data_IF_809081333605
#
_entry.id   IF_809081333605
#
_cell.length_a   1.000
_cell.length_b   1.000
_cell.length_c   1.000
_cell.angle_alpha   90.00
_cell.angle_beta   90.00
_cell.angle_gamma   90.00
#
_symmetry.space_group_name_H-M   'P 1'
#
loop_
_entity.id
_entity.type
_entity.pdbx_description
1 polymer ?
#
# COMPACT_ATOMS: atom_id res chain seq x y z
N UNK A 1 -1.43 -73.37 18.96
CA UNK A 1 -1.09 -72.50 17.39
C UNK A 1 -2.31 -71.58 17.17
N UNK A 2 -2.33 -70.34 18.18
CA UNK A 2 -2.97 -69.04 18.13
C UNK A 2 -2.04 -68.20 18.89
N UNK A 3 -1.73 -67.19 18.26
CA UNK A 3 -1.30 -65.72 19.08
C UNK A 3 -0.19 -64.85 17.99
N UNK A 4 -0.78 -64.84 16.61
CA UNK A 4 0.26 -63.13 15.70
C UNK A 4 -0.23 -62.78 15.02
N UNK A 5 -1.67 -62.19 15.29
CA UNK A 5 -2.69 -60.86 14.33
C UNK A 5 -3.05 -60.03 15.48
N UNK A 6 -2.74 -59.41 16.63
CA UNK A 6 -3.14 -58.45 17.05
C UNK A 6 -2.15 -57.37 17.23
N UNK A 7 -0.93 -57.52 16.86
CA UNK A 7 -0.19 -56.50 16.63
C UNK A 7 0.32 -55.13 15.46
N UNK A 8 -0.54 -55.87 14.50
CA UNK A 8 0.23 -54.77 12.97
C UNK A 8 -0.82 -53.78 12.79
N UNK A 9 -2.28 -53.65 13.70
CA UNK A 9 -3.33 -52.94 13.32
C UNK A 9 -3.69 -51.39 13.70
N UNK A 10 -2.40 -51.25 15.00
CA UNK A 10 -2.49 -50.00 15.96
C UNK A 10 -1.43 -49.00 15.21
N UNK A 11 -0.42 -49.08 14.17
CA UNK A 11 0.25 -48.57 13.85
C UNK A 11 -0.32 -47.28 12.63
N UNK A 12 -0.91 -47.81 11.75
CA UNK A 12 -1.76 -47.03 11.11
C UNK A 12 -2.56 -45.95 11.12
N UNK A 13 -3.08 -45.86 12.08
CA UNK A 13 -4.25 -44.30 12.61
C UNK A 13 -3.00 -43.18 13.07
N UNK A 14 -1.65 -43.31 13.52
CA UNK A 14 -0.70 -42.49 13.87
C UNK A 14 -0.81 -41.44 12.99
N UNK A 15 -0.59 -41.82 12.01
CA UNK A 15 0.17 -41.00 10.32
C UNK A 15 -0.77 -40.22 9.54
N UNK A 16 -2.30 -39.95 10.19
CA UNK A 16 -2.82 -39.36 9.32
C UNK A 16 -3.42 -38.11 10.32
N UNK A 17 -2.53 -37.68 11.01
CA UNK A 17 -2.84 -36.46 11.98
C UNK A 17 -1.91 -34.96 12.24
N UNK A 18 -1.04 -35.37 11.08
CA UNK A 18 -0.79 -34.22 10.99
C UNK A 18 0.37 -33.51 9.64
N UNK A 19 -1.33 -33.01 9.25
CA UNK A 19 -1.89 -32.24 7.94
C UNK A 19 -2.50 -31.25 8.08
N UNK A 20 -2.63 -30.51 8.76
CA UNK A 20 -3.60 -29.70 8.91
C UNK A 20 -2.98 -28.47 9.98
N UNK A 21 -1.82 -27.95 10.03
CA UNK A 21 -1.30 -26.87 10.90
C UNK A 21 -0.77 -25.76 9.91
N UNK A 22 -1.30 -25.66 8.60
CA UNK A 22 -0.92 -24.53 7.86
C UNK A 22 -2.00 -23.41 7.82
N UNK A 23 -1.68 -22.84 8.56
CA UNK A 23 -2.87 -21.83 8.30
C UNK A 23 -2.84 -20.35 9.67
N UNK A 24 -2.08 -20.11 10.57
CA UNK A 24 -2.46 -19.62 11.77
C UNK A 24 -1.48 -18.64 11.99
N UNK A 25 -0.71 -18.19 10.90
CA UNK A 25 0.17 -16.66 11.02
C UNK A 25 -0.40 -15.59 10.07
N UNK A 26 -1.17 -15.55 9.22
CA UNK A 26 -1.40 -14.61 8.48
C UNK A 26 -2.43 -13.61 9.28
N UNK A 27 -2.03 -12.85 9.88
CA UNK A 27 -3.24 -11.99 10.61
C UNK A 27 -4.78 -11.88 9.08
N UNK A 28 -5.51 -11.08 10.20
CA UNK A 28 -6.95 -10.73 9.07
C UNK A 28 -5.99 -9.34 8.19
N UNK A 29 -6.91 -9.21 7.18
CA UNK A 29 -6.79 -7.86 6.12
C UNK A 29 -6.82 -7.10 7.40
N UNK A 30 -7.81 -6.23 8.33
CA UNK A 30 -7.70 -5.42 9.25
C UNK A 30 -6.71 -5.41 10.17
N UNK A 31 -6.20 -6.70 10.26
CA UNK A 31 -5.42 -6.61 11.83
C UNK A 31 -3.63 -6.21 10.52
N UNK A 32 -3.37 -6.63 9.46
CA UNK A 32 -2.62 -5.98 9.23
C UNK A 32 -2.18 -4.74 8.45
N UNK A 33 -3.59 -4.69 7.72
CA UNK A 33 -4.02 -2.74 7.31
C UNK A 33 -3.57 -1.76 8.61
N UNK A 34 -4.01 -2.08 10.35
CA UNK A 34 -4.17 -1.42 10.98
C UNK A 34 -2.56 -1.31 12.01
N UNK A 35 -1.66 -2.17 11.59
CA UNK A 35 -0.07 -2.62 12.37
C UNK A 35 0.29 -1.80 10.91
N UNK A 36 0.48 -1.69 10.22
CA UNK A 36 1.02 -0.77 9.16
C UNK A 36 1.01 0.88 9.39
N UNK A 37 -0.68 1.16 9.31
CA UNK A 37 -0.96 2.40 9.73
C UNK A 37 -0.54 2.45 11.31
N UNK A 38 -0.41 1.96 12.41
CA UNK A 38 -0.01 2.34 13.38
C UNK A 38 1.64 2.77 13.57
N UNK A 39 2.21 1.58 12.65
CA UNK A 39 3.77 1.86 12.59
C UNK A 39 3.98 3.47 11.84
N UNK A 40 2.90 3.48 10.95
CA UNK A 40 3.41 5.31 10.30
C UNK A 40 3.03 6.17 10.91
N UNK A 41 2.10 5.70 11.91
CA UNK A 41 1.35 7.20 13.15
C UNK A 41 2.51 6.77 14.13
N UNK A 42 3.21 5.89 14.69
CA UNK A 42 4.26 6.12 15.55
C UNK A 42 5.38 6.90 15.07
N UNK A 43 5.71 6.69 13.99
CA UNK A 43 6.95 7.52 12.74
C UNK A 43 6.52 8.69 13.41
N UNK A 44 5.02 9.24 12.76
CA UNK A 44 4.69 10.57 12.73
C UNK A 44 4.80 11.14 14.40
N UNK A 45 4.80 10.75 15.22
CA UNK A 45 4.63 11.03 16.90
C UNK A 45 6.18 10.93 17.31
N UNK A 46 7.12 10.22 16.75
CA UNK A 46 8.32 10.25 17.56
C UNK A 46 8.93 11.78 17.53
N UNK A 47 8.90 12.23 18.64
CA UNK A 47 9.71 13.16 19.00
C UNK A 47 11.08 13.60 18.42
N UNK A 48 11.41 12.36 18.59
CA UNK A 48 13.29 11.80 18.06
C UNK A 48 13.56 12.33 16.26
N UNK A 49 12.42 12.71 16.15
CA UNK A 49 11.78 12.56 14.45
C UNK A 49 11.61 14.23 13.98
N UNK A 50 11.65 14.76 14.95
CA UNK A 50 11.60 16.21 14.70
C UNK A 50 12.68 17.43 14.29
N UNK A 51 12.67 18.00 13.73
CA UNK A 51 13.82 18.85 13.06
C UNK A 51 14.45 18.63 11.63
N UNK A 52 14.76 19.77 10.59
CA UNK A 52 14.95 19.25 9.55
C UNK A 52 15.97 18.51 9.01
N UNK A 53 16.75 18.33 9.81
CA UNK A 53 18.10 17.18 8.98
C UNK A 53 17.12 15.57 9.66
N UNK A 54 16.06 15.83 10.45
CA UNK A 54 15.44 14.46 10.74
C UNK A 54 13.81 14.16 9.99
N UNK A 55 13.83 15.09 9.43
CA UNK A 55 12.33 15.02 8.18
C UNK A 55 12.92 13.81 7.50
N UNK A 56 13.82 13.96 6.47
CA UNK A 56 14.22 13.09 5.45
C UNK A 56 13.94 12.00 6.12
N UNK A 57 14.68 11.79 7.22
CA UNK A 57 14.61 10.30 7.77
C UNK A 57 13.45 9.79 8.17
N UNK A 58 12.75 10.36 9.07
CA UNK A 58 11.15 9.89 8.82
C UNK A 58 10.17 9.83 7.92
N UNK A 59 10.73 10.54 6.11
CA UNK A 59 10.25 10.42 4.93
C UNK A 59 10.08 8.56 4.61
N UNK A 60 11.61 8.50 4.56
CA UNK A 60 11.84 7.41 4.13
C UNK A 60 11.50 6.37 5.37
N UNK A 61 11.37 6.61 6.50
CA UNK A 61 10.52 5.67 7.15
C UNK A 61 9.27 5.18 6.74
N UNK A 62 8.47 6.09 6.18
CA UNK A 62 7.12 6.30 5.88
C UNK A 62 7.39 5.59 4.58
N UNK A 63 7.92 6.06 3.79
CA UNK A 63 8.11 5.43 2.49
C UNK A 63 8.12 3.79 2.66
N UNK A 64 9.07 3.37 3.51
CA UNK A 64 9.38 1.82 3.37
C UNK A 64 8.10 1.62 4.09
N UNK A 65 7.60 1.84 5.21
CA UNK A 65 5.78 1.26 6.00
C UNK A 65 4.70 1.22 4.88
N UNK A 66 5.22 2.45 3.84
CA UNK A 66 4.01 2.22 2.41
C UNK A 66 4.16 1.27 1.61
N UNK A 67 5.51 1.04 1.22
CA UNK A 67 5.70 0.07 0.55
C UNK A 67 5.98 -1.64 1.18
N UNK A 68 5.41 -1.36 2.24
CA UNK A 68 5.44 -3.26 2.96
C UNK A 68 3.81 -3.15 3.26
N UNK A 69 3.13 -2.19 2.86
CA UNK A 69 1.53 -2.11 3.20
C UNK A 69 0.31 -2.15 1.57
N UNK A 70 1.17 -1.07 0.47
CA UNK A 70 0.46 -1.13 -0.82
C UNK A 70 1.43 -1.82 -1.58
N UNK A 71 0.83 -2.50 -2.57
CA UNK A 71 1.13 -3.22 -3.55
C UNK A 71 1.04 -2.05 -4.65
N UNK A 72 1.96 -1.31 -5.04
CA UNK A 72 2.02 -0.25 -5.85
C UNK A 72 2.47 -0.91 -7.40
N UNK A 73 3.03 -1.89 -7.56
CA UNK A 73 3.29 -2.52 -8.50
C UNK A 73 1.43 -3.13 -9.41
N UNK A 74 0.65 -3.55 -8.13
CA UNK A 74 -1.19 -3.80 -8.83
C UNK A 74 -1.92 -2.57 -9.15
N UNK A 75 -1.51 -1.33 -8.37
CA UNK A 75 -2.05 -0.51 -8.40
C UNK A 75 -1.39 0.62 -9.57
N UNK A 76 0.07 1.01 -9.99
CA UNK A 76 0.14 1.18 -11.38
C UNK A 76 -0.31 0.88 -12.56
N UNK A 77 -0.42 -1.05 -12.28
CA UNK A 77 -1.01 -1.56 -13.77
C UNK A 77 -2.44 -1.91 -13.71
N UNK A 78 -3.27 -1.41 -12.92
CA UNK A 78 -4.52 -1.25 -12.77
C UNK A 78 -5.18 0.40 -13.04
N UNK A 79 -3.99 1.23 -13.05
CA UNK A 79 -3.90 3.01 -13.44
C UNK A 79 -3.75 2.99 -14.92
N UNK A 80 -2.96 2.05 -15.26
CA UNK A 80 -2.98 2.33 -16.47
C UNK A 80 -3.58 1.43 -17.40
N UNK A 81 -4.34 0.09 -16.82
CA UNK A 81 -5.53 -0.39 -17.47
C UNK A 81 -4.93 -1.21 -18.96
N UNK A 82 -6.04 -0.43 -19.92
CA UNK A 82 -5.81 -1.50 -21.16
C UNK A 82 -4.14 -1.18 -21.92
N UNK A 83 -3.40 -0.01 -21.31
CA UNK A 83 -2.62 0.42 -21.99
C UNK A 83 -1.42 -0.62 -21.33
N UNK A 84 -1.94 -1.09 -20.20
CA UNK A 84 -0.37 -2.11 -19.66
C UNK A 84 0.00 -3.41 -20.29
N UNK A 85 -1.06 -4.24 -21.21
CA UNK A 85 -0.35 -5.51 -21.93
C UNK A 85 0.22 -4.98 -23.34
N UNK A 86 0.00 -4.18 -23.47
CA UNK A 86 1.12 -2.99 -24.85
C UNK A 86 2.42 -2.51 -24.33
N UNK A 87 2.89 -2.28 -23.01
CA UNK A 87 4.33 -2.09 -22.71
C UNK A 87 4.89 -3.31 -22.37
N UNK A 88 6.31 -2.75 -23.04
CA UNK A 88 7.22 -3.92 -22.52
C UNK A 88 7.51 -3.96 -21.16
N UNK A 89 8.30 -5.32 -20.87
CA UNK A 89 8.43 -4.94 -18.96
C UNK A 89 9.85 -4.22 -18.67
N UNK A 90 10.32 -3.83 -19.53
CA UNK A 90 11.23 -2.44 -19.20
C UNK A 90 10.25 -1.05 -18.90
N UNK A 91 9.42 -1.02 -20.08
CA UNK A 91 8.68 0.31 -19.33
C UNK A 91 7.38 0.16 -18.56
N UNK A 92 6.93 -1.03 -17.99
CA UNK A 92 6.20 -1.52 -17.05
C UNK A 92 7.03 -1.00 -15.60
N UNK A 93 8.24 -1.25 -15.38
CA UNK A 93 9.52 -1.19 -14.32
C UNK A 93 9.50 0.58 -14.41
N UNK A 94 9.66 0.88 -15.32
CA UNK A 94 9.78 2.40 -15.53
C UNK A 94 8.65 2.95 -14.97
N UNK A 95 7.39 2.38 -15.61
CA UNK A 95 5.46 3.01 -14.87
C UNK A 95 5.26 2.65 -13.39
N UNK A 96 6.23 1.97 -13.11
CA UNK A 96 5.59 1.10 -11.54
C UNK A 96 6.55 2.62 -11.06
N UNK A 97 8.00 2.47 -11.33
CA UNK A 97 8.74 3.65 -10.18
C UNK A 97 7.80 4.82 -10.72
N UNK A 98 7.82 5.21 -11.49
CA UNK A 98 7.18 6.81 -11.56
C UNK A 98 6.17 7.05 -11.10
N UNK A 99 4.81 6.11 -11.25
CA UNK A 99 3.71 5.93 -10.40
C UNK A 99 3.64 5.83 -9.11
N UNK A 100 4.90 4.80 -8.20
CA UNK A 100 5.05 5.36 -6.87
C UNK A 100 5.33 6.05 -6.48
N UNK A 101 5.88 6.64 -6.63
CA UNK A 101 6.69 8.12 -6.42
C UNK A 101 6.05 9.17 -6.91
N UNK A 102 5.18 8.86 -7.35
CA UNK A 102 4.30 10.12 -8.08
C UNK A 102 2.95 10.19 -6.79
N UNK A 103 2.37 8.99 -6.04
CA UNK A 103 1.41 8.68 -4.96
C UNK A 103 2.34 9.35 -3.82
N UNK A 104 3.44 8.77 -3.48
CA UNK A 104 3.99 8.80 -2.17
C UNK A 104 3.92 10.27 -2.02
N UNK A 105 4.61 11.45 -3.11
CA UNK A 105 5.20 12.73 -2.80
C UNK A 105 3.70 13.26 -2.75
N UNK A 106 2.75 12.83 -3.24
CA UNK A 106 1.24 13.33 -3.41
C UNK A 106 0.76 13.12 -2.14
N UNK A 107 0.95 12.15 -1.19
CA UNK A 107 0.22 11.42 -0.06
C UNK A 107 1.23 11.65 0.96
N UNK A 108 1.93 11.54 1.55
CA UNK A 108 3.17 11.84 2.50
C UNK A 108 2.92 12.89 2.93
N UNK A 109 2.92 14.20 2.31
CA UNK A 109 2.94 15.20 2.52
C UNK A 109 1.71 15.70 3.48
N UNK A 110 0.78 14.91 3.19
CA UNK A 110 -0.59 15.19 3.58
C UNK A 110 -1.11 14.67 4.79
N UNK A 111 -0.28 13.40 4.37
CA UNK A 111 -0.65 12.31 6.19
C UNK A 111 0.53 13.32 7.40
N UNK A 112 1.51 14.19 6.83
CA UNK A 112 2.40 14.81 7.69
C UNK A 112 1.51 15.97 8.35
N UNK A 113 0.51 16.40 7.53
CA UNK A 113 0.02 17.86 7.89
C UNK A 113 -1.26 17.56 8.74
N UNK A 114 -1.96 16.36 8.43
CA UNK A 114 -3.48 15.67 9.13
C UNK A 114 -3.04 15.31 10.50
N UNK A 115 -1.76 15.22 11.03
CA UNK A 115 -1.62 14.44 12.38
C UNK A 115 -2.43 13.02 12.35
N UNK A 116 -1.43 12.62 13.53
CA UNK A 116 -1.98 10.79 13.76
C UNK A 116 -2.99 10.77 14.81
N UNK A 117 -4.66 10.64 14.07
CA UNK A 117 -5.89 10.49 14.62
C UNK A 117 -5.92 8.81 14.54
N UNK A 118 -6.43 8.47 15.43
CA UNK A 118 -6.30 6.64 15.49
C UNK A 118 -7.36 6.64 14.60
N UNK A 119 -7.25 5.71 13.41
CA UNK A 119 -7.85 4.89 12.19
C UNK A 119 -9.48 4.14 13.41
N UNK A 120 -10.27 3.92 13.08
CA UNK A 120 -10.95 3.17 12.98
C UNK A 120 -11.78 2.05 11.88
N UNK A 121 -11.34 0.47 12.04
CA UNK A 121 -11.86 -0.58 11.13
C UNK A 121 -14.01 -0.52 11.55
N UNK A 122 -14.71 -0.15 10.68
CA UNK A 122 -15.98 -0.31 10.54
C UNK A 122 -16.32 -1.68 10.31
N UNK A 123 -15.55 -2.36 9.31
CA UNK A 123 -15.94 -3.82 8.45
C UNK A 123 -14.75 -4.03 7.84
N UNK A 124 -14.92 -5.39 7.93
CA UNK A 124 -14.14 -6.26 7.17
C UNK A 124 -15.00 -7.12 6.02
N UNK A 125 -14.38 -6.98 5.12
CA UNK A 125 -15.41 -8.50 3.90
C UNK A 125 -14.00 -9.16 3.24
N UNK A 126 -14.06 -10.32 3.31
CA UNK A 126 -13.24 -11.33 2.55
C UNK A 126 -13.53 -12.14 1.79
N UNK A 127 -13.05 -12.33 0.39
CA UNK A 127 -13.40 -12.97 -0.89
C UNK A 127 -12.52 -13.58 -1.32
N UNK A 128 -11.89 -14.88 -1.06
CA UNK A 128 -10.84 -15.94 -1.01
C UNK A 128 -9.38 -15.10 -0.98
N UNK A 129 -8.89 -14.35 -2.30
CA UNK A 129 -7.40 -13.88 -2.16
C UNK A 129 -8.17 -12.12 -2.19
N UNK A 130 -9.00 -11.47 -2.07
CA UNK A 130 -9.12 -10.40 -2.23
C UNK A 130 -9.79 -10.09 -1.16
N UNK A 131 -9.71 -8.75 -0.16
CA UNK A 131 -10.84 -8.45 0.91
C UNK A 131 -10.86 -6.81 0.82
N UNK A 132 -11.78 -6.44 1.45
CA UNK A 132 -12.73 -4.33 1.72
C UNK A 132 -12.09 -4.75 2.82
N UNK A 133 -11.39 -3.67 3.49
CA UNK A 133 -11.41 -3.07 4.43
C UNK A 133 -12.09 -1.76 4.37
N UNK A 134 -13.27 -1.25 5.54
CA UNK A 134 -13.73 -0.35 5.45
C UNK A 134 -13.47 0.47 6.39
N UNK A 135 -12.74 1.39 6.91
CA UNK A 135 -12.44 2.46 8.03
C UNK A 135 -13.16 3.99 7.86
N UNK A 136 -12.70 4.33 9.20
CA UNK A 136 -13.71 6.08 9.47
C UNK A 136 -11.96 6.60 9.90
N UNK A 137 -11.88 8.09 9.31
CA UNK A 137 -10.59 8.62 10.19
C UNK A 137 -11.17 10.24 10.56
N UNK A 138 -11.23 10.29 11.75
CA UNK A 138 -11.40 11.40 12.06
C UNK A 138 -10.70 12.48 11.78
N UNK A 139 -11.28 13.96 11.80
CA UNK A 139 -11.18 14.91 11.22
C UNK A 139 -10.84 16.27 12.26
N UNK A 140 -9.88 17.05 12.25
CA UNK A 140 -9.76 18.18 13.24
C UNK A 140 -11.11 18.73 13.18
N UNK A 141 -11.92 18.79 12.13
CA UNK A 141 -12.71 19.48 11.90
C UNK A 141 -14.15 18.69 13.23
N UNK A 142 -14.17 17.90 13.73
CA UNK A 142 -14.79 17.07 13.96
C UNK A 142 -15.86 15.90 12.99
N UNK A 143 -15.31 16.01 12.12
CA UNK A 143 -16.09 15.11 10.63
C UNK A 143 -15.41 13.75 10.67
N UNK A 144 -16.34 12.43 10.04
CA UNK A 144 -15.21 11.29 10.27
C UNK A 144 -14.84 11.20 8.35
N UNK A 145 -13.93 11.17 8.08
CA UNK A 145 -13.64 10.55 6.59
C UNK A 145 -13.71 9.15 6.25
N UNK A 146 -14.45 8.47 5.32
CA UNK A 146 -14.26 7.73 5.11
C UNK A 146 -13.45 6.98 4.39
N UNK A 147 -13.15 6.18 4.31
CA UNK A 147 -11.68 5.30 4.11
C UNK A 147 -11.80 3.89 3.43
N UNK A 148 -11.87 3.44 2.21
CA UNK A 148 -11.89 1.62 2.22
C UNK A 148 -10.59 1.37 1.65
N UNK A 149 -10.06 0.37 2.21
CA UNK A 149 -9.25 -0.15 1.65
C UNK A 149 -9.53 -1.65 0.74
N UNK A 150 -9.07 -1.66 -0.13
CA UNK A 150 -9.24 -3.03 -1.73
C UNK A 150 -7.72 -3.58 -1.43
N UNK A 151 -7.52 -4.70 -0.77
CA UNK A 151 -6.52 -5.68 -0.37
C UNK A 151 -6.47 -6.66 -1.35
N UNK A 152 -5.27 -7.33 -1.45
CA UNK A 152 -5.29 -8.94 -2.31
C UNK A 152 -4.32 -8.94 -1.20
N UNK A 153 -4.32 -10.70 -1.32
CA UNK A 153 -3.31 -11.97 -0.72
C UNK A 153 -2.12 -12.02 -1.77
N UNK A 154 -1.10 -12.36 -0.86
CA UNK A 154 0.26 -12.82 -2.00
C UNK A 154 1.20 -13.48 -0.80
N UNK A 155 1.32 -14.98 -0.90
CA UNK A 155 2.01 -15.53 0.06
C UNK A 155 1.77 -15.21 1.59
N UNK A 156 0.35 -15.52 2.31
CA UNK A 156 -0.38 -14.77 3.12
C UNK A 156 -0.33 -13.52 3.70
N UNK A 157 0.32 -12.68 2.99
CA UNK A 157 0.27 -10.69 2.96
C UNK A 157 -0.84 -10.23 2.46
N UNK A 158 -1.29 -9.31 3.27
CA UNK A 158 -2.38 -8.85 3.14
C UNK A 158 -1.60 -7.40 2.21
N UNK A 159 -1.65 -7.17 0.86
CA UNK A 159 -1.21 -5.48 0.19
C UNK A 159 -2.42 -4.92 -0.13
N UNK A 160 -2.73 -3.52 0.40
CA UNK A 160 -3.63 -2.73 -0.78
C UNK A 160 -3.54 -2.33 -1.98
N UNK A 161 -4.03 -2.39 -2.88
CA UNK A 161 -4.20 -2.27 -4.94
C UNK A 161 -4.74 -1.23 -4.81
N UNK A 162 -5.92 -0.71 -3.90
CA UNK A 162 -6.61 0.51 -4.40
C UNK A 162 -6.80 0.63 -3.22
N UNK A 163 -7.62 2.36 -2.40
CA UNK A 163 -7.90 2.61 -1.69
C UNK A 163 -9.09 3.98 -2.38
N UNK A 164 -10.07 4.13 -1.81
CA UNK A 164 -11.35 4.91 -1.69
C UNK A 164 -10.92 5.68 -0.96
N UNK A 165 -11.08 6.94 -0.77
CA UNK A 165 -11.50 8.39 -0.01
C UNK A 165 -12.58 9.10 -0.45
N UNK A 166 -13.65 9.24 0.62
CA UNK A 166 -14.72 9.63 0.41
C UNK A 166 -15.80 9.22 -0.89
N UNK A 167 -15.57 7.78 -0.79
CA UNK A 167 -16.25 7.06 -2.24
C UNK A 167 -15.18 7.35 -3.30
N UNK A 168 -14.06 8.16 -3.72
CA UNK A 168 -13.55 7.89 -4.47
C UNK A 168 -12.31 7.82 -4.27
N UNK A 169 -12.04 6.17 -5.39
CA UNK A 169 -11.04 5.21 -6.08
C UNK A 169 -9.93 6.42 -6.41
N UNK A 170 -8.92 6.13 -6.08
CA UNK A 170 -7.68 6.42 -6.51
C UNK A 170 -7.12 5.72 -7.64
N UNK A 171 -7.42 4.35 -7.84
CA UNK A 171 -6.57 4.06 -8.90
C UNK A 171 -7.77 4.54 -10.39
N UNK A 172 -8.69 4.45 -10.23
CA UNK A 172 -10.11 4.56 -10.97
C UNK A 172 -9.26 6.12 -11.36
N UNK A 173 -9.28 7.19 -10.54
CA UNK A 173 -9.11 8.73 -10.56
C UNK A 173 -8.08 8.67 -11.46
N UNK A 174 -6.68 8.44 -11.13
CA UNK A 174 -5.72 8.11 -11.91
C UNK A 174 -5.77 6.90 -13.65
N UNK A 175 -6.69 6.33 -13.78
CA UNK A 175 -6.74 5.78 -14.93
C UNK A 175 -7.14 6.62 -16.08
N UNK A 176 -8.62 7.21 -15.02
CA UNK A 176 -9.33 8.15 -15.83
C UNK A 176 -8.64 9.32 -16.18
N UNK A 177 -7.40 10.18 -15.57
CA UNK A 177 -6.30 10.97 -15.80
C UNK A 177 -5.29 10.49 -17.30
N UNK A 178 -5.00 9.45 -17.01
CA UNK A 178 -3.58 8.50 -17.92
C UNK A 178 -4.48 8.49 -18.95
N UNK A 179 -5.54 7.55 -19.24
CA UNK A 179 -6.57 7.32 -20.18
C UNK A 179 -6.69 8.69 -21.20
N UNK A 180 -7.01 9.75 -20.38
CA UNK A 180 -7.36 10.90 -21.38
C UNK A 180 -6.00 11.74 -22.01
N UNK A 181 -4.83 11.72 -21.35
CA UNK A 181 -3.13 11.59 -21.58
C UNK A 181 -2.88 10.95 -22.93
N UNK A 182 -3.06 9.93 -22.58
CA UNK A 182 -2.49 8.58 -23.69
C UNK A 182 -3.80 8.49 -25.27
N UNK A 183 -4.66 9.00 -24.91
CA UNK A 183 -5.79 9.01 -25.85
C UNK A 183 -5.41 10.33 -26.77
N UNK A 184 -5.24 11.61 -25.69
CA UNK A 184 -5.11 12.95 -26.83
C UNK A 184 -3.51 13.06 -27.07
N UNK A 185 -2.46 12.15 -26.76
CA UNK A 185 -0.76 12.62 -26.68
C UNK A 185 -1.07 11.17 -26.79
N UNK A 186 0.26 10.30 -25.85
CA UNK A 186 0.89 9.12 -26.53
C UNK A 186 1.04 8.85 -24.62
N UNK A 187 1.61 7.47 -24.27
CA UNK A 187 2.02 6.96 -23.35
C UNK A 187 3.16 7.53 -23.04
N UNK A 188 4.51 8.07 -24.41
CA UNK A 188 5.47 8.59 -24.03
C UNK A 188 5.08 10.21 -23.37
N UNK A 189 4.41 10.91 -23.91
CA UNK A 189 3.83 11.98 -22.84
C UNK A 189 3.48 11.93 -21.70
N UNK A 190 2.42 10.71 -21.52
CA UNK A 190 2.66 10.70 -19.78
C UNK A 190 3.80 10.49 -19.08
N UNK A 191 4.64 9.54 -19.50
CA UNK A 191 6.03 9.29 -18.88
C UNK A 191 6.82 10.68 -18.99
N UNK A 192 6.73 11.62 -19.95
CA UNK A 192 6.95 12.60 -20.03
C UNK A 192 6.78 13.81 -18.75
N UNK A 193 5.51 14.01 -18.46
CA UNK A 193 4.82 14.49 -17.25
C UNK A 193 5.24 14.21 -15.94
N UNK A 194 5.22 12.58 -15.81
CA UNK A 194 6.23 12.29 -14.94
C UNK A 194 7.16 12.63 -14.44
N UNK A 195 8.16 12.62 -15.26
CA UNK A 195 9.66 12.86 -15.54
C UNK A 195 9.47 14.69 -14.75
N UNK A 196 8.77 15.54 -15.62
CA UNK A 196 8.68 16.83 -15.47
C UNK A 196 8.45 17.59 -14.02
N UNK A 197 6.98 16.66 -13.88
CA UNK A 197 6.63 17.19 -12.25
C UNK A 197 7.66 16.65 -11.21
N UNK A 198 8.51 15.29 -11.35
CA UNK A 198 9.66 14.91 -10.62
C UNK A 198 10.44 15.98 -10.48
N UNK A 199 11.17 16.65 -11.96
CA UNK A 199 12.31 17.67 -11.66
C UNK A 199 11.80 18.97 -11.09
N UNK A 200 10.92 19.59 -11.19
CA UNK A 200 9.80 20.45 -10.51
C UNK A 200 9.74 20.76 -9.16
N UNK A 201 9.96 19.12 -8.25
CA UNK A 201 9.66 19.03 -7.01
C UNK A 201 10.92 19.11 -6.51
N UNK A 202 11.96 18.53 -6.78
CA UNK A 202 13.57 18.19 -6.67
C UNK A 202 13.78 19.59 -6.93
N UNK A 203 13.91 20.64 -7.95
CA UNK A 203 14.20 22.23 -7.96
C UNK A 203 13.48 22.72 -6.66
N UNK A 204 12.61 22.78 -6.29
CA UNK A 204 11.81 23.51 -5.50
C UNK A 204 12.59 22.98 -3.80
N UNK A 205 12.85 21.52 -3.68
CA UNK A 205 13.21 21.13 -2.06
C UNK A 205 14.37 21.73 -2.36
N UNK A 206 15.49 21.95 -3.44
CA UNK A 206 16.85 22.17 -3.20
C UNK A 206 16.71 23.86 -2.94
N UNK A 207 15.90 24.57 -3.42
CA UNK A 207 15.69 26.16 -3.24
C UNK A 207 15.24 25.97 -1.67
N UNK A 208 13.99 25.24 -0.98
CA UNK A 208 13.80 25.54 0.08
C UNK A 208 15.14 25.49 1.23
N UNK A 209 15.99 24.11 1.22
CA UNK A 209 17.17 23.60 1.58
C UNK A 209 18.17 24.96 1.81
N UNK A 210 18.28 25.93 0.92
CA UNK A 210 19.46 26.73 0.61
C UNK A 210 19.26 28.22 1.71
N UNK A 211 18.21 28.46 2.58
CA UNK A 211 18.24 29.80 3.16
C UNK A 211 19.02 29.72 4.15
N UNK A 212 20.12 30.49 4.54
CA UNK A 212 21.54 30.37 5.21
C UNK A 212 20.65 31.30 6.37
N UNK A 213 20.86 31.01 7.84
CA UNK A 213 20.86 31.42 9.32
C UNK A 213 21.09 32.58 8.71
N UNK A 214 20.59 33.72 8.79
CA UNK A 214 20.92 35.22 9.25
C UNK A 214 20.64 35.31 10.99
#
# INVERSE_FOLDING_TARGET
MVRYHARVFGILILLFALVSARGAWAGSPSDQLRAGIDRVFKILRDPEQEGDKKLNQRRTAIVIAANEMFDFGEMAKRSLGQYWPQRTPTERGEFVRLFTELVQRSYISKVDQHGAHKMTVQSEQVDGEYAVVRTTLPLSSGQEMPIDYKMHSTDDRWQVYDLSIDGISLVANYRAQFNKIIRTSSYEALVAKFKSHQAELAAQSTISGGKPAR
#
